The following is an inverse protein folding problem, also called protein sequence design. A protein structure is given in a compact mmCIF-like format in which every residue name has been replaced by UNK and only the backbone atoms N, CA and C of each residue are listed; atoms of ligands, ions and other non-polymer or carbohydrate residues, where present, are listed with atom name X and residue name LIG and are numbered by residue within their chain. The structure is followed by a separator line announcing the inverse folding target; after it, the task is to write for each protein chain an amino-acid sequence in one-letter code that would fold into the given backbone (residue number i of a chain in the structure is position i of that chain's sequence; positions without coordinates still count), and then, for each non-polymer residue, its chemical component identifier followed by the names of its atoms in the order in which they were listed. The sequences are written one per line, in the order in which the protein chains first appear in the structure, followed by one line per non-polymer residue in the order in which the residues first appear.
data_IF_076075311523
#
_entry.id   IF_076075311523
#
_cell.length_a   1.000
_cell.length_b   1.000
_cell.length_c   1.000
_cell.angle_alpha   90.00
_cell.angle_beta   90.00
_cell.angle_gamma   90.00
#
_symmetry.space_group_name_H-M   'P 1'
#
loop_
_entity.id
_entity.type
_entity.pdbx_description
1 polymer ?
#
# COMPACT_ATOMS: atom_id res chain seq x y z
N UNK A 1 27.38 -17.93 6.02
CA UNK A 1 26.17 -17.79 5.15
C UNK A 1 26.69 -17.03 4.11
N UNK A 2 25.51 -17.72 2.74
CA UNK A 2 25.22 -17.29 1.44
C UNK A 2 24.92 -15.26 1.31
N UNK A 3 25.50 -14.88 1.33
CA UNK A 3 25.26 -13.35 0.69
C UNK A 3 23.46 -13.00 0.18
N UNK A 4 23.27 -14.07 -0.58
CA UNK A 4 21.87 -13.92 -1.11
C UNK A 4 21.21 -14.49 -0.30
N UNK A 5 21.00 -15.49 0.61
CA UNK A 5 20.22 -15.84 1.92
C UNK A 5 20.29 -14.68 2.56
N UNK A 6 21.32 -14.02 2.92
CA UNK A 6 21.31 -12.95 3.82
C UNK A 6 20.16 -11.39 3.36
N UNK A 7 20.52 -11.55 2.53
CA UNK A 7 19.73 -10.03 1.72
C UNK A 7 18.04 -10.69 1.06
N UNK A 8 17.99 -12.14 0.89
CA UNK A 8 16.51 -12.61 0.79
C UNK A 8 15.98 -12.51 2.07
N UNK A 9 16.50 -12.88 3.34
CA UNK A 9 15.63 -12.35 4.74
C UNK A 9 15.84 -11.02 4.83
N UNK A 10 16.34 -10.04 5.09
CA UNK A 10 16.36 -8.88 4.93
C UNK A 10 15.20 -8.50 4.09
N UNK A 11 14.95 -8.67 2.45
CA UNK A 11 13.74 -8.25 2.26
C UNK A 11 12.82 -8.61 2.42
N UNK A 12 12.56 -10.08 2.87
CA UNK A 12 11.44 -10.49 3.28
C UNK A 12 11.18 -9.87 4.75
N UNK A 13 12.30 -9.51 5.92
CA UNK A 13 11.77 -8.83 6.93
C UNK A 13 11.26 -7.33 6.73
N UNK A 14 11.67 -6.69 5.57
CA UNK A 14 11.26 -5.15 5.19
C UNK A 14 9.80 -5.69 4.36
N UNK A 15 9.11 -6.61 3.59
CA UNK A 15 7.89 -6.93 3.26
C UNK A 15 7.33 -7.24 4.44
N UNK A 16 7.14 -7.75 5.76
CA UNK A 16 6.55 -8.33 6.71
C UNK A 16 6.28 -7.11 7.32
N UNK A 17 7.44 -5.96 7.79
CA UNK A 17 7.09 -5.12 8.38
C UNK A 17 5.98 -4.07 8.01
N UNK A 18 6.72 -3.55 6.43
CA UNK A 18 5.69 -2.90 5.86
C UNK A 18 3.89 -3.60 6.17
N UNK A 19 3.27 -5.24 5.70
CA UNK A 19 2.11 -5.66 6.14
C UNK A 19 1.95 -5.70 7.05
N UNK A 20 2.69 -5.42 8.20
CA UNK A 20 2.23 -5.22 9.51
C UNK A 20 1.87 -3.60 9.72
N UNK A 21 2.73 -2.60 9.36
CA UNK A 21 2.48 -1.52 9.59
C UNK A 21 1.73 -1.16 8.84
N UNK A 22 1.35 -1.05 7.44
CA UNK A 22 0.18 -0.13 6.84
C UNK A 22 -0.88 -1.30 6.54
N UNK A 23 -0.99 -2.50 6.68
CA UNK A 23 -2.38 -3.38 7.33
C UNK A 23 -3.13 -2.31 8.25
N UNK A 24 -2.41 -1.57 9.30
CA UNK A 24 -3.68 -0.75 10.25
C UNK A 24 -3.80 0.57 9.24
N UNK A 25 -3.24 0.85 8.47
CA UNK A 25 -3.18 1.87 7.75
C UNK A 25 -4.72 1.80 6.74
N UNK A 26 -4.44 0.43 5.85
CA UNK A 26 -5.25 0.32 5.49
C UNK A 26 -6.61 0.11 6.12
N UNK A 27 -6.67 -0.61 7.22
CA UNK A 27 -8.07 -0.82 7.76
C UNK A 27 -8.60 0.23 8.27
N UNK A 28 -7.83 1.04 8.72
CA UNK A 28 -8.21 2.44 9.30
C UNK A 28 -9.25 3.03 8.12
N UNK A 29 -8.40 3.18 7.02
CA UNK A 29 -8.80 3.95 5.66
C UNK A 29 -10.49 2.90 5.46
N UNK A 30 -10.34 1.47 5.09
CA UNK A 30 -10.96 0.93 5.03
C UNK A 30 -12.92 1.01 5.69
N UNK A 31 -12.68 0.80 7.10
CA UNK A 31 -13.82 1.09 7.84
C UNK A 31 -14.13 2.39 8.38
N UNK A 32 -13.07 3.55 7.61
CA UNK A 32 -13.60 4.98 8.04
C UNK A 32 -15.32 5.11 7.23
N UNK A 33 -15.25 4.91 6.40
CA UNK A 33 -17.26 5.71 5.88
C UNK A 33 -18.30 4.37 6.65
N UNK A 34 -17.79 2.94 7.16
CA UNK A 34 -18.60 2.01 7.63
C UNK A 34 -18.92 2.71 9.34
N UNK A 35 -17.45 2.51 9.80
CA UNK A 35 -17.40 2.40 11.59
C UNK A 35 -17.53 4.19 11.98
N UNK A 36 -17.39 5.05 11.61
CA UNK A 36 -17.44 6.56 11.84
C UNK A 36 -18.94 6.81 11.11
N UNK A 37 -19.81 6.96 12.15
CA UNK A 37 -20.95 7.94 11.57
C UNK A 37 -20.95 9.64 11.76
N UNK A 38 -20.04 10.18 12.75
CA UNK A 38 -20.16 11.68 12.77
C UNK A 38 -18.85 11.74 12.22
N UNK A 39 -18.77 13.42 12.10
CA UNK A 39 -17.70 13.50 11.50
C UNK A 39 -16.18 13.36 12.37
N UNK A 40 -16.86 13.98 13.48
CA UNK A 40 -15.69 14.03 14.95
C UNK A 40 -15.25 12.52 15.31
N UNK A 41 -15.73 11.44 14.88
CA UNK A 41 -15.53 10.00 14.92
C UNK A 41 -14.51 9.86 13.56
N UNK A 42 -14.89 10.29 12.71
CA UNK A 42 -13.96 9.96 11.35
C UNK A 42 -12.60 10.83 11.08
N UNK A 43 -12.65 12.08 12.28
CA UNK A 43 -11.49 12.84 12.45
C UNK A 43 -10.36 11.90 13.55
N UNK A 44 -11.25 11.13 14.45
CA UNK A 44 -10.38 10.27 15.14
C UNK A 44 -9.48 9.38 14.93
N UNK A 45 -11.02 9.04 13.70
CA UNK A 45 -9.80 7.24 12.73
C UNK A 45 -8.80 8.05 11.96
N UNK A 46 -8.75 9.00 11.13
CA UNK A 46 -7.93 9.52 10.88
C UNK A 46 -6.64 10.32 11.01
N UNK A 47 -7.10 10.79 12.48
CA UNK A 47 -6.00 10.95 13.29
C UNK A 47 -5.16 10.09 14.04
N UNK A 48 -5.69 8.82 14.09
CA UNK A 48 -4.96 7.77 14.64
C UNK A 48 -3.96 7.22 13.79
N UNK A 49 -3.89 7.67 12.56
CA UNK A 49 -2.86 7.22 11.54
C UNK A 49 -1.97 8.15 11.32
N UNK A 50 -2.49 9.30 11.44
CA UNK A 50 -1.99 10.72 10.51
C UNK A 50 -0.50 10.76 10.88
N UNK A 51 -0.28 10.68 12.09
CA UNK A 51 1.22 10.41 12.49
C UNK A 51 2.34 9.56 12.04
N UNK A 52 1.55 8.37 11.49
CA UNK A 52 2.34 6.99 11.30
C UNK A 52 2.63 6.86 9.61
N UNK A 53 1.04 7.07 9.14
CA UNK A 53 0.54 6.22 7.60
C UNK A 53 2.31 6.77 6.57
N UNK A 54 2.60 7.48 6.38
CA UNK A 54 3.53 8.25 5.58
C UNK A 54 5.10 7.53 6.18
N UNK A 55 5.42 7.56 7.51
CA UNK A 55 6.39 6.25 7.99
C UNK A 55 6.32 5.01 7.35
N UNK A 56 4.76 4.50 7.17
CA UNK A 56 4.39 3.23 7.32
C UNK A 56 4.62 2.62 5.26
N UNK A 57 4.79 3.75 4.60
CA UNK A 57 4.96 3.71 3.27
C UNK A 57 5.89 3.05 2.72
N UNK A 58 7.16 4.03 3.70
CA UNK A 58 8.89 4.20 3.55
C UNK A 58 9.42 2.46 3.27
N UNK A 59 8.36 1.88 4.44
CA UNK A 59 9.18 0.18 4.51
C UNK A 59 8.56 -0.58 3.12
N UNK A 60 7.65 -0.29 1.92
CA UNK A 60 7.48 -0.26 0.82
C UNK A 60 8.55 -0.10 -0.10
N UNK A 61 8.93 1.30 -0.31
CA UNK A 61 9.85 1.66 -0.87
C UNK A 61 11.17 1.29 -0.63
N UNK A 62 11.87 1.02 0.79
CA UNK A 62 12.95 0.32 1.11
C UNK A 62 12.75 -0.86 0.84
N UNK A 63 11.80 -2.01 0.85
CA UNK A 63 11.47 -3.13 0.38
C UNK A 63 11.92 -3.89 -1.13
N UNK A 64 11.31 -2.18 -1.68
CA UNK A 64 11.21 -2.41 -2.95
C UNK A 64 12.66 -2.09 -3.93
N UNK A 65 13.06 -0.94 -3.44
CA UNK A 65 14.60 -0.67 -3.66
C UNK A 65 16.04 -1.92 -3.18
N UNK A 66 15.18 -2.41 -2.43
CA UNK A 66 16.53 -2.97 -1.37
C UNK A 66 16.31 -4.78 -2.12
N UNK A 67 14.56 -4.84 -2.91
CA UNK A 67 14.48 -6.05 -3.96
C UNK A 67 15.32 -5.51 -5.23
N UNK A 68 15.28 -4.60 -6.12
CA UNK A 68 16.01 -3.91 -6.63
C UNK A 68 17.75 -4.11 -6.76
N UNK A 69 18.39 -3.61 -5.72
CA UNK A 69 19.56 -3.78 -5.65
C UNK A 69 20.15 -5.28 -5.08
N UNK A 70 19.63 -6.09 -4.48
CA UNK A 70 19.75 -7.68 -4.37
C UNK A 70 19.29 -8.64 -5.06
N UNK A 71 18.06 -8.28 -6.23
CA UNK A 71 17.74 -9.04 -6.96
C UNK A 71 17.12 -8.62 -8.13
N UNK A 72 17.82 -7.74 -9.18
CA UNK A 72 17.56 -7.28 -10.02
C UNK A 72 16.33 -7.52 -11.19
N UNK A 73 17.00 -8.80 -11.30
CA UNK A 73 16.37 -9.98 -12.26
C UNK A 73 14.62 -10.34 -11.75
N UNK A 74 14.61 -10.42 -10.50
CA UNK A 74 13.22 -10.54 -9.74
C UNK A 74 12.37 -10.03 -9.84
N UNK A 75 12.92 -8.50 -9.24
CA UNK A 75 12.40 -6.96 -9.46
C UNK A 75 12.03 -6.87 -10.94
N UNK A 76 12.80 -7.20 -12.32
CA UNK A 76 12.26 -6.61 -13.42
C UNK A 76 11.17 -7.81 -13.80
N UNK A 77 11.43 -8.98 -13.19
CA UNK A 77 10.22 -9.40 -13.85
C UNK A 77 8.72 -9.44 -12.94
N UNK A 78 8.66 -9.03 -11.46
CA UNK A 78 7.75 -8.73 -11.28
C UNK A 78 6.89 -8.01 -11.58
N UNK A 79 7.97 -6.28 -11.57
CA UNK A 79 7.29 -5.31 -12.22
C UNK A 79 6.64 -5.58 -13.34
N UNK A 80 6.44 -6.59 -14.61
CA UNK A 80 6.58 -6.26 -15.70
C UNK A 80 5.15 -7.41 -15.93
N UNK A 81 5.27 -8.12 -15.07
CA UNK A 81 4.38 -8.93 -14.82
C UNK A 81 3.37 -8.09 -14.50
N UNK A 82 3.38 -7.71 -13.03
CA UNK A 82 2.36 -7.50 -12.33
C UNK A 82 2.25 -5.73 -12.78
N UNK A 83 2.94 -5.47 -13.55
CA UNK A 83 2.72 -3.40 -14.24
C UNK A 83 1.64 -3.08 -14.04
N UNK A 84 0.40 -3.41 -13.98
CA UNK A 84 -1.31 -2.84 -14.68
C UNK A 84 -1.78 -2.74 -13.31
N UNK A 85 -1.30 -3.58 -12.43
CA UNK A 85 -1.36 -3.85 -10.67
C UNK A 85 -0.94 -2.63 -10.05
N UNK A 86 0.49 -2.78 -10.11
CA UNK A 86 1.27 -1.88 -9.29
C UNK A 86 1.34 -0.58 -9.89
N UNK A 87 0.76 -0.16 -11.03
CA UNK A 87 0.11 1.08 -11.47
C UNK A 87 -1.06 1.33 -10.96
N UNK A 88 -1.98 0.43 -10.67
CA UNK A 88 -3.50 1.00 -10.38
C UNK A 88 -3.14 1.47 -8.51
N UNK A 89 -2.30 0.25 -7.70
CA UNK A 89 -1.89 0.75 -6.73
C UNK A 89 -1.40 2.17 -6.03
N UNK A 90 -0.22 2.24 -7.01
CA UNK A 90 0.38 3.49 -7.12
C UNK A 90 -0.45 4.48 -7.15
N UNK A 91 -1.33 4.41 -8.34
CA UNK A 91 -2.86 5.66 -8.21
C UNK A 91 -3.85 5.60 -6.69
N UNK A 92 -3.72 4.63 -6.23
CA UNK A 92 -5.10 4.42 -4.82
C UNK A 92 -3.87 5.01 -3.92
N UNK A 93 -2.91 4.87 -3.92
CA UNK A 93 -1.85 5.51 -2.49
C UNK A 93 -1.68 7.03 -3.09
N UNK A 94 -1.63 7.60 -4.25
CA UNK A 94 -1.86 8.92 -3.92
C UNK A 94 -3.03 9.43 -3.58
N UNK A 95 -4.20 9.00 -4.49
CA UNK A 95 -5.56 9.82 -4.12
C UNK A 95 -5.47 9.29 -2.46
N UNK A 96 -5.35 8.23 -1.72
CA UNK A 96 -5.15 8.48 -0.75
C UNK A 96 -4.56 9.39 0.03
N UNK A 97 -2.89 9.30 -0.27
CA UNK A 97 -2.20 11.00 0.39
C UNK A 97 -2.86 11.95 0.40
N UNK A 98 -3.03 12.38 -1.19
CA UNK A 98 -4.07 13.46 -1.00
C UNK A 98 -5.14 13.62 -0.13
N UNK A 99 -6.07 12.45 0.14
CA UNK A 99 -7.28 12.77 0.54
C UNK A 99 -6.91 13.32 1.89
N UNK A 100 -6.33 12.24 2.78
CA UNK A 100 -5.43 12.58 4.02
C UNK A 100 -5.24 14.70 4.36
N UNK A 101 -4.91 14.71 3.53
CA UNK A 101 -4.34 16.13 3.47
C UNK A 101 -5.74 17.11 2.87
N UNK A 102 -6.37 16.91 2.13
CA UNK A 102 -7.32 17.93 1.07
C UNK A 102 -8.61 17.90 1.94
N UNK A 103 -9.27 16.50 3.13
CA UNK A 103 -10.25 16.73 3.41
C UNK A 103 -10.72 17.75 4.17
N UNK A 104 -9.23 17.85 5.34
CA UNK A 104 -9.92 19.25 6.20
C UNK A 104 -10.00 20.79 5.27
N UNK A 105 -9.62 20.96 4.28
CA UNK A 105 -9.40 22.53 3.47
C UNK A 105 -11.00 22.80 3.71
N UNK A 106 -12.08 22.65 3.62
CA UNK A 106 -13.10 22.62 3.10
C UNK A 106 -14.23 22.34 4.25
N UNK A 107 -15.15 23.25 4.83
CA UNK A 107 -15.93 22.94 5.64
C UNK A 107 -17.25 22.24 5.15
N UNK A 108 -16.97 21.72 4.44
CA UNK A 108 -18.72 21.25 3.83
C UNK A 108 -18.63 19.92 3.42
N UNK A 109 -19.95 18.80 4.17
CA UNK A 109 -20.57 17.88 4.29
C UNK A 109 -20.10 17.36 2.99
N UNK A 110 -20.51 17.57 1.61
CA UNK A 110 -20.25 16.93 0.35
C UNK A 110 -18.39 16.77 0.08
N UNK A 111 -17.83 18.20 0.97
CA UNK A 111 -16.62 17.96 0.53
C UNK A 111 -15.61 16.61 1.51
N UNK A 112 -16.12 16.81 2.66
CA UNK A 112 -15.58 15.63 3.91
C UNK A 112 -15.95 14.38 3.25
N UNK A 113 -17.48 13.99 2.74
CA UNK A 113 -17.69 12.59 2.01
C UNK A 113 -17.03 12.51 0.91
N UNK A 114 -16.59 13.71 -0.04
CA UNK A 114 -15.60 12.84 -1.26
C UNK A 114 -14.39 12.28 -0.92
N UNK A 115 -13.87 13.18 0.10
CA UNK A 115 -12.51 12.60 0.78
C UNK A 115 -12.52 11.39 1.62
N UNK A 116 -13.62 10.74 2.12
CA UNK A 116 -13.71 9.80 2.97
C UNK A 116 -13.76 8.71 2.11
N UNK A 117 -14.54 8.58 0.97
CA UNK A 117 -14.87 7.70 0.05
C UNK A 117 -13.05 7.55 -0.74
N UNK A 118 -12.78 8.62 -0.71
CA UNK A 118 -11.75 8.42 -1.87
C UNK A 118 -10.16 8.18 -0.61
N UNK A 119 -10.40 8.01 0.30
CA UNK A 119 -9.56 7.46 1.56
C UNK A 119 -9.77 6.03 1.42
N UNK A 120 -10.97 5.69 1.18
CA UNK A 120 -11.44 4.07 1.22
C UNK A 120 -11.18 3.45 0.01
N UNK A 121 -11.34 4.25 -0.96
CA UNK A 121 -10.68 3.37 -2.35
C UNK A 121 -9.54 3.51 -2.49
N UNK A 122 -8.71 4.70 -1.74
CA UNK A 122 -7.20 4.67 -1.93
C UNK A 122 -6.60 3.26 -0.75
N UNK A 123 -7.58 2.93 0.09
CA UNK A 123 -6.95 1.90 1.38
C UNK A 123 -7.50 0.59 0.61
N UNK A 124 -8.42 0.66 0.21
CA UNK A 124 -8.77 -1.07 -0.60
C UNK A 124 -8.59 -1.45 -1.76
N UNK A 125 -8.34 -0.90 -2.67
CA UNK A 125 -7.26 -1.23 -4.03
C UNK A 125 -6.35 -1.10 -3.89
N UNK A 126 -5.13 -0.34 -3.26
CA UNK A 126 -3.89 -1.09 -2.94
C UNK A 126 -4.42 -2.74 -1.65
N UNK A 127 -4.79 -2.52 -0.76
CA UNK A 127 -4.68 -3.62 -0.12
C UNK A 127 -5.46 -4.99 -0.96
N UNK A 128 -6.30 -4.55 -1.74
CA UNK A 128 -6.37 -5.76 -2.44
C UNK A 128 -5.84 -6.33 -3.78
N UNK A 129 -4.58 -5.13 -4.29
CA UNK A 129 -3.90 -5.80 -5.18
C UNK A 129 -2.62 -6.09 -4.44
N UNK A 130 -2.20 -6.05 -3.16
CA UNK A 130 -1.03 -6.75 -2.63
C UNK A 130 -1.59 -8.02 -2.62
N UNK A 131 -2.60 -8.16 -2.22
CA UNK A 131 -3.10 -9.92 -2.10
C UNK A 131 -3.00 -10.43 -3.48
N UNK A 132 -3.82 -9.66 -4.41
CA UNK A 132 -2.92 -10.36 -5.78
C UNK A 132 -2.08 -10.60 -5.90
N UNK A 133 -1.31 -9.61 -5.66
CA UNK A 133 0.74 -9.58 -6.01
C UNK A 133 1.24 -10.78 -5.39
N UNK A 134 0.99 -11.06 -3.80
CA UNK A 134 1.22 -11.90 -3.35
C UNK A 134 1.24 -13.03 -3.20
N UNK A 135 -0.59 -13.50 -4.35
CA UNK A 135 -1.13 -15.09 -4.59
C UNK A 135 -0.30 -15.00 -5.89
N UNK A 136 -0.13 -14.46 -6.24
CA UNK A 136 1.06 -14.52 -7.87
C UNK A 136 2.02 -15.17 -7.33
N UNK A 137 2.70 -14.57 -7.11
CA UNK A 137 4.18 -14.53 -5.96
C UNK A 137 4.01 -15.98 -5.48
N UNK A 138 3.18 -16.79 -5.04
CA UNK A 138 3.08 -18.05 -4.61
C UNK A 138 2.81 -19.09 -5.32
N UNK A 139 1.96 -18.70 -6.35
CA UNK A 139 1.73 -19.74 -7.51
C UNK A 139 2.63 -19.72 -8.43
N UNK A 140 3.57 -19.00 -8.55
CA UNK A 140 4.90 -18.38 -9.69
C UNK A 140 3.85 -17.88 -10.76
N UNK A 141 4.99 -17.15 -11.37
CA UNK A 141 4.75 -16.98 -12.84
C UNK A 141 5.16 -17.55 -14.02
N UNK A 142 3.81 -17.94 -15.36
CA UNK A 142 4.39 -18.50 -16.27
C UNK A 142 5.14 -17.59 -17.08
N UNK A 143 6.99 -18.07 -17.16
CA UNK A 143 7.71 -17.05 -17.98
C UNK A 143 7.86 -18.13 -19.03
N UNK A 144 6.95 -17.36 -20.34
CA UNK A 144 7.64 -18.23 -21.55
C UNK A 144 9.28 -18.46 -21.89
N UNK A 145 9.44 -19.79 -22.49
CA UNK A 145 11.01 -19.94 -22.41
C UNK A 145 11.64 -18.81 -23.33
N UNK A 146 10.63 -18.13 -24.50
CA UNK A 146 10.91 -17.94 -25.45
C UNK A 146 11.62 -16.74 -25.59
N UNK A 147 12.30 -16.06 -24.29
CA UNK A 147 12.61 -14.41 -23.68
C UNK A 147 14.13 -14.64 -23.09
#
# INVERSE_FOLDING_TARGET
MDLQVVWFILVTVLFIGFFFLEGFDYGVGILLPFAAKTDDERRMFINSIGPVWDGNEVWMITAGGALFAAFPHVYATMFSMLYMALFLMLMGLIVRGVAFEFRGKHDTACWHNLWDWLIFIGSFLPAFLWGVAVTNLMKGFMINSDK
#
